data_IF_590421430526
#
_entry.id   IF_590421430526
#
_cell.length_a   1.000
_cell.length_b   1.000
_cell.length_c   1.000
_cell.angle_alpha   90.00
_cell.angle_beta   90.00
_cell.angle_gamma   90.00
#
_symmetry.space_group_name_H-M   'P 1'
#
loop_
_entity.id
_entity.type
_entity.pdbx_description
1 polymer ?
#
# COMPACT_ATOMS: atom_id res chain seq x y z
N UNK A 1 -7.33 -25.81 -55.04
CA UNK A 1 -6.38 -25.97 -53.97
C UNK A 1 -6.78 -26.50 -52.55
N UNK A 2 -6.57 -27.36 -52.11
CA UNK A 2 -6.34 -27.84 -50.66
C UNK A 2 -6.42 -27.02 -49.50
N UNK A 3 -6.85 -27.08 -48.93
CA UNK A 3 -6.60 -25.45 -47.60
C UNK A 3 -5.29 -25.98 -46.70
N UNK A 4 -4.46 -24.53 -46.23
CA UNK A 4 -2.94 -24.83 -45.70
C UNK A 4 -3.65 -25.80 -44.23
N UNK A 5 -2.29 -26.99 -44.22
CA UNK A 5 -2.26 -27.34 -43.00
C UNK A 5 -2.52 -26.36 -41.87
N UNK A 6 -2.98 -26.91 -40.58
CA UNK A 6 -3.52 -26.06 -39.41
C UNK A 6 -1.97 -25.84 -38.55
N UNK A 7 -1.39 -24.54 -38.85
CA UNK A 7 -0.30 -24.05 -38.10
C UNK A 7 -0.58 -24.72 -36.38
N UNK A 8 0.66 -25.08 -36.29
CA UNK A 8 0.75 -26.06 -34.85
C UNK A 8 0.80 -24.31 -33.88
N UNK A 9 0.28 -24.39 -33.20
CA UNK A 9 -0.11 -23.75 -31.87
C UNK A 9 1.20 -24.54 -30.48
N UNK A 10 2.45 -23.91 -31.54
CA UNK A 10 3.29 -24.21 -30.36
C UNK A 10 2.89 -23.58 -28.88
N UNK A 11 2.46 -24.26 -27.61
CA UNK A 11 2.49 -24.42 -26.78
C UNK A 11 3.22 -23.25 -26.17
N UNK A 12 2.75 -22.08 -25.53
CA UNK A 12 3.38 -20.98 -25.03
C UNK A 12 3.42 -21.40 -23.38
N UNK A 13 5.03 -21.80 -23.67
CA UNK A 13 5.20 -22.52 -21.96
C UNK A 13 5.05 -21.16 -21.34
N UNK A 14 3.40 -21.39 -20.71
CA UNK A 14 3.45 -20.34 -19.29
C UNK A 14 4.90 -20.76 -18.28
N UNK A 15 5.25 -19.58 -18.50
CA UNK A 15 6.30 -19.19 -17.97
C UNK A 15 5.91 -18.95 -16.20
N UNK A 16 5.88 -19.98 -15.78
CA UNK A 16 5.82 -19.63 -13.83
C UNK A 16 6.22 -18.27 -13.50
N UNK A 17 5.59 -17.81 -12.58
CA UNK A 17 5.85 -16.64 -12.19
C UNK A 17 6.84 -16.52 -11.59
N UNK A 18 7.85 -15.72 -12.37
CA UNK A 18 9.28 -15.73 -12.26
C UNK A 18 9.68 -15.03 -10.90
N UNK A 19 9.73 -16.04 -9.51
CA UNK A 19 9.66 -15.97 -8.32
C UNK A 19 11.30 -15.09 -8.53
N UNK A 20 11.39 -13.92 -8.34
CA UNK A 20 13.02 -12.98 -8.25
C UNK A 20 13.45 -13.52 -7.54
N UNK A 21 14.79 -14.23 -7.96
CA UNK A 21 15.96 -14.89 -6.94
C UNK A 21 16.09 -13.94 -5.59
N UNK A 22 16.00 -14.45 -4.36
CA UNK A 22 16.58 -13.82 -3.26
C UNK A 22 17.56 -13.30 -3.58
N UNK A 23 17.87 -12.09 -2.56
CA UNK A 23 18.84 -10.95 -2.65
C UNK A 23 19.77 -11.58 -2.33
N UNK A 24 21.06 -11.76 -3.07
CA UNK A 24 22.32 -12.57 -2.27
C UNK A 24 22.46 -11.69 -1.05
N UNK A 25 22.84 -12.88 0.11
CA UNK A 25 22.59 -12.35 1.69
C UNK A 25 24.12 -11.83 2.05
N UNK A 26 23.73 -10.80 2.85
CA UNK A 26 25.20 -10.16 3.50
C UNK A 26 24.27 -9.17 4.40
N UNK A 27 24.56 -9.41 6.02
CA UNK A 27 24.68 -8.43 6.70
C UNK A 27 23.50 -7.58 7.59
N UNK A 28 23.42 -8.03 8.84
CA UNK A 28 22.63 -7.91 9.95
C UNK A 28 22.12 -5.77 9.56
N UNK A 29 20.99 -5.91 10.07
CA UNK A 29 20.46 -4.78 10.55
C UNK A 29 19.93 -4.18 9.36
N UNK A 30 18.42 -3.79 9.02
CA UNK A 30 18.17 -3.07 10.42
C UNK A 30 15.91 -3.37 10.22
N UNK A 31 16.24 -4.14 11.43
CA UNK A 31 14.51 -4.45 11.57
C UNK A 31 13.51 -3.43 12.38
N UNK A 32 13.97 -2.23 11.84
CA UNK A 32 13.38 -1.08 11.94
C UNK A 32 12.60 -0.25 10.42
N UNK A 33 11.56 0.08 11.03
CA UNK A 33 10.38 0.27 10.09
C UNK A 33 10.83 1.83 9.86
N UNK A 34 10.77 1.86 7.83
CA UNK A 34 11.27 2.91 7.25
C UNK A 34 10.44 3.66 7.18
N UNK A 35 10.70 5.37 6.78
CA UNK A 35 9.60 6.33 5.89
C UNK A 35 10.24 5.56 4.56
N UNK A 36 9.48 5.71 3.60
CA UNK A 36 8.87 5.48 2.01
C UNK A 36 10.84 5.97 1.62
N UNK A 37 11.43 7.36 1.40
CA UNK A 37 12.02 7.82 1.03
C UNK A 37 13.39 7.58 1.50
N UNK A 38 13.67 7.24 2.72
CA UNK A 38 14.46 6.46 3.08
C UNK A 38 15.01 4.88 2.35
N UNK A 39 13.44 4.02 2.67
CA UNK A 39 13.67 2.59 2.32
C UNK A 39 14.39 2.83 1.18
N UNK A 40 13.98 4.05 0.01
CA UNK A 40 14.28 3.70 -1.68
C UNK A 40 15.37 3.59 -2.06
N UNK A 41 16.23 4.54 -0.75
CA UNK A 41 17.25 4.30 -1.17
C UNK A 41 18.55 2.93 -0.60
N UNK A 42 17.33 2.36 0.93
CA UNK A 42 17.94 1.05 1.10
C UNK A 42 18.01 -0.15 0.37
N UNK A 43 16.47 -0.08 -0.27
CA UNK A 43 16.06 -1.12 -0.83
C UNK A 43 15.36 -0.94 -2.33
N UNK A 44 16.43 -1.17 -3.35
CA UNK A 44 16.23 -1.19 -4.52
C UNK A 44 14.81 -1.69 -5.51
N UNK A 45 15.24 -2.59 -6.14
CA UNK A 45 13.95 -2.87 -6.99
C UNK A 45 12.88 -3.79 -6.23
N UNK A 46 13.55 -4.32 -5.12
CA UNK A 46 12.55 -5.15 -3.96
C UNK A 46 11.40 -4.51 -3.96
N UNK A 47 11.55 -2.80 -3.09
CA UNK A 47 11.28 -1.97 -2.55
C UNK A 47 9.92 -1.59 -4.21
N UNK A 48 10.37 -1.21 -5.10
CA UNK A 48 9.55 -0.41 -5.85
C UNK A 48 8.44 -1.34 -6.37
N UNK A 49 8.73 -2.79 -6.10
CA UNK A 49 7.92 -3.58 -6.10
C UNK A 49 7.01 -3.58 -5.05
N UNK A 50 7.60 -3.41 -3.60
CA UNK A 50 6.63 -3.45 -2.43
C UNK A 50 5.74 -2.51 -2.61
N UNK A 51 5.80 -1.40 -3.17
CA UNK A 51 5.30 -0.16 -2.68
C UNK A 51 4.03 -0.07 -4.17
N UNK A 52 4.63 -0.37 -5.37
CA UNK A 52 3.56 -0.39 -6.49
C UNK A 52 2.55 -1.74 -6.13
N UNK A 53 2.87 -2.99 -5.72
CA UNK A 53 1.84 -3.75 -4.97
C UNK A 53 0.93 -3.13 -4.07
N UNK A 54 1.18 -2.44 -3.10
CA UNK A 54 0.02 -1.53 -2.27
C UNK A 54 -0.34 -0.73 -2.64
N UNK A 55 -0.08 -0.11 -3.50
CA UNK A 55 -0.76 1.41 -4.65
C UNK A 55 -2.03 0.59 -5.35
N UNK A 56 -1.36 -0.74 -6.03
CA UNK A 56 -1.95 -1.27 -6.65
C UNK A 56 -3.24 -1.95 -5.99
N UNK A 57 -2.72 -2.60 -5.05
CA UNK A 57 -3.94 -2.98 -4.00
C UNK A 57 -5.01 -2.14 -3.64
N UNK A 58 -4.66 -0.37 -3.61
CA UNK A 58 -5.55 0.82 -3.17
C UNK A 58 -6.77 0.88 -4.43
N UNK A 59 -5.95 0.45 -5.66
CA UNK A 59 -6.75 1.45 -6.75
C UNK A 59 -7.86 0.02 -7.03
N UNK A 60 -7.53 -0.94 -7.03
CA UNK A 60 -8.03 -2.74 -7.33
C UNK A 60 -9.37 -2.47 -6.46
N UNK A 61 -9.29 -2.06 -5.37
CA UNK A 61 -10.12 -2.19 -4.43
C UNK A 61 -11.28 -1.07 -4.49
N UNK A 62 -10.76 -0.27 -5.10
CA UNK A 62 -11.56 1.47 -5.49
C UNK A 62 -12.07 2.11 -4.46
N UNK A 63 -10.79 2.15 -3.34
CA UNK A 63 -11.26 3.19 -2.60
C UNK A 63 -10.44 4.51 -2.48
N UNK A 64 -9.90 4.75 -3.67
CA UNK A 64 -8.92 5.97 -3.69
C UNK A 64 -9.47 6.53 -5.38
N UNK A 65 -9.94 7.69 -5.85
CA UNK A 65 -9.83 8.26 -6.89
C UNK A 65 -8.31 8.98 -7.34
N UNK A 66 -8.27 9.04 -8.83
CA UNK A 66 -7.03 9.43 -8.76
C UNK A 66 -7.69 11.13 -9.20
N UNK A 67 -6.73 12.21 -8.48
CA UNK A 67 -6.85 13.56 -9.71
C UNK A 67 -5.83 13.68 -9.81
N UNK A 68 -6.08 14.65 -11.05
CA UNK A 68 -4.21 15.45 -11.51
C UNK A 68 -3.75 16.41 -10.03
N UNK A 69 -2.99 16.33 -9.93
CA UNK A 69 -2.42 17.38 -9.50
C UNK A 69 -2.89 18.92 -9.37
N UNK A 70 -2.69 18.93 -10.89
CA UNK A 70 -3.23 20.53 -11.23
C UNK A 70 -4.82 21.30 -10.95
N UNK A 71 -5.39 20.26 -10.53
CA UNK A 71 -6.96 20.44 -10.76
C UNK A 71 -6.97 20.38 -8.72
N UNK A 72 -5.73 20.48 -8.23
CA UNK A 72 -6.34 20.43 -7.03
C UNK A 72 -5.71 21.72 -6.10
N UNK A 73 -6.57 22.37 -5.62
CA UNK A 73 -6.15 23.63 -4.92
C UNK A 73 -5.11 23.75 -4.38
N UNK A 74 -4.41 24.95 -3.93
CA UNK A 74 -3.35 24.88 -2.30
C UNK A 74 -4.16 24.31 -1.39
N UNK A 75 -5.21 25.02 -0.67
CA UNK A 75 -6.12 24.65 -0.01
C UNK A 75 -6.35 23.33 0.63
N UNK A 76 -7.03 23.12 -0.53
CA UNK A 76 -7.40 21.29 -0.27
C UNK A 76 -6.37 20.63 -0.38
N UNK A 77 -5.06 20.77 -0.73
CA UNK A 77 -3.75 20.18 -0.90
C UNK A 77 -2.93 20.36 0.34
N UNK A 78 -3.18 21.30 1.34
CA UNK A 78 -3.01 20.88 2.75
C UNK A 78 -4.32 20.61 3.43
N UNK A 79 -5.21 20.66 3.67
CA UNK A 79 -5.95 19.80 4.43
C UNK A 79 -6.50 18.30 3.74
N UNK A 80 -6.01 17.94 2.95
CA UNK A 80 -5.82 16.35 1.76
C UNK A 80 -4.64 15.40 3.35
N UNK A 81 -5.57 14.34 3.29
CA UNK A 81 -4.93 13.18 4.33
C UNK A 81 -3.68 12.98 3.74
N UNK A 82 -2.49 13.51 4.30
CA UNK A 82 -1.13 12.57 3.59
C UNK A 82 -1.55 11.15 4.05
N UNK A 83 -1.18 10.44 2.51
CA UNK A 83 -0.33 8.77 2.74
C UNK A 83 0.61 8.71 3.22
N UNK A 84 0.64 8.28 4.52
CA UNK A 84 2.22 7.78 4.85
C UNK A 84 2.28 6.26 4.32
N UNK A 85 3.62 6.18 3.60
CA UNK A 85 3.75 4.94 3.15
C UNK A 85 5.25 4.42 4.08
N UNK A 86 5.49 3.28 4.39
CA UNK A 86 6.50 2.61 5.37
C UNK A 86 6.68 1.42 4.52
N UNK A 87 8.41 1.04 5.02
CA UNK A 87 8.37 -0.51 4.23
C UNK A 87 9.51 -0.45 5.27
N UNK A 88 9.09 -2.16 5.24
CA UNK A 88 10.08 -3.07 6.32
C UNK A 88 10.70 -4.09 5.65
N UNK A 89 11.79 -4.71 6.09
CA UNK A 89 12.11 -6.34 6.03
C UNK A 89 11.34 -7.19 6.65
N UNK A 90 10.84 -8.18 5.87
CA UNK A 90 10.62 -8.92 6.98
C UNK A 90 11.24 -10.31 7.37
N UNK A 91 10.96 -11.48 7.93
CA UNK A 91 12.02 -12.38 8.19
C UNK A 91 12.27 -13.12 7.30
N UNK A 92 11.23 -13.02 6.46
CA UNK A 92 11.42 -14.47 5.35
C UNK A 92 12.26 -13.32 4.22
N UNK A 93 13.19 -12.43 4.29
CA UNK A 93 13.80 -11.41 3.31
C UNK A 93 13.22 -10.64 2.50
N UNK A 94 11.68 -11.16 2.60
CA UNK A 94 10.35 -9.98 1.41
C UNK A 94 10.13 -8.22 2.03
N UNK A 95 10.45 -7.63 1.12
CA UNK A 95 10.24 -6.14 1.42
C UNK A 95 8.58 -5.85 1.78
N UNK A 96 7.93 -5.39 2.53
CA UNK A 96 6.34 -5.18 2.72
C UNK A 96 6.35 -3.76 3.21
N UNK A 97 5.53 -3.13 1.74
CA UNK A 97 5.06 -1.90 2.56
C UNK A 97 4.06 -1.89 3.32
N UNK A 98 4.05 -0.82 4.21
CA UNK A 98 2.48 -0.33 5.18
C UNK A 98 2.16 1.39 4.88
N UNK A 99 1.25 1.68 4.28
CA UNK A 99 0.71 2.98 3.92
C UNK A 99 -0.56 3.06 5.21
N UNK A 100 -0.67 4.25 5.33
CA UNK A 100 -1.64 4.78 6.38
C UNK A 100 -1.88 5.51 6.22
N UNK A 101 -3.10 6.64 6.03
CA UNK A 101 -3.63 8.35 6.00
C UNK A 101 -3.53 8.66 7.72
N UNK A 102 -2.54 10.06 7.06
CA UNK A 102 -2.10 10.70 8.65
C UNK A 102 -3.33 11.44 9.02
N UNK A 103 -4.37 11.02 10.22
CA UNK A 103 -5.25 11.41 10.80
C UNK A 103 -5.69 12.24 11.93
N UNK A 104 -4.06 12.96 12.08
CA UNK A 104 -3.73 13.85 12.83
C UNK A 104 -4.57 15.29 12.59
N UNK A 105 -5.18 15.38 11.19
CA UNK A 105 -5.89 16.21 10.58
C UNK A 105 -7.54 16.32 10.49
N UNK A 106 -7.63 14.99 10.79
CA UNK A 106 -8.84 14.37 11.50
C UNK A 106 -9.52 15.04 12.91
N UNK A 107 -8.70 15.24 13.36
CA UNK A 107 -8.77 15.96 14.91
C UNK A 107 -9.31 17.27 15.26
N UNK A 108 -9.24 18.00 14.42
CA UNK A 108 -9.67 19.50 14.23
C UNK A 108 -10.93 19.45 13.25
N UNK A 109 -11.44 18.38 13.55
CA UNK A 109 -13.17 18.14 12.55
C UNK A 109 -13.59 17.09 13.05
N UNK A 110 -14.04 16.51 14.11
CA UNK A 110 -14.23 15.46 14.36
C UNK A 110 -14.27 15.81 15.99
N UNK A 111 -15.34 15.70 16.50
CA UNK A 111 -14.96 15.94 18.30
C UNK A 111 -14.85 14.83 19.36
N UNK A 112 -14.37 14.41 20.47
CA UNK A 112 -13.76 13.41 21.44
C UNK A 112 -15.02 12.82 21.51
N UNK A 113 -16.07 13.37 21.52
CA UNK A 113 -17.55 12.59 21.86
C UNK A 113 -17.71 11.89 20.84
N UNK A 114 -17.96 12.41 19.54
CA UNK A 114 -18.13 11.51 18.16
C UNK A 114 -17.31 10.53 17.73
N UNK A 115 -16.03 10.41 18.17
CA UNK A 115 -15.00 9.57 18.18
C UNK A 115 -15.24 8.48 18.76
N UNK A 116 -16.26 8.83 20.00
CA UNK A 116 -16.19 7.62 20.91
C UNK A 116 -16.71 6.46 20.27
N UNK A 117 -15.87 5.19 20.43
CA UNK A 117 -17.08 3.76 20.23
C UNK A 117 -18.24 3.87 20.41
N UNK A 118 -19.28 3.25 20.58
CA UNK A 118 -20.70 2.42 20.63
C UNK A 118 -20.34 2.20 21.97
N UNK A 119 -19.69 2.53 23.15
CA UNK A 119 -19.62 1.72 24.26
C UNK A 119 -20.56 2.03 25.16
N UNK A 120 -21.63 1.01 25.36
CA UNK A 120 -23.11 1.26 26.32
C UNK A 120 -22.66 2.86 27.15
N UNK A 121 -23.29 3.82 27.28
CA UNK A 121 -23.66 5.04 27.50
C UNK A 121 -23.82 4.45 29.54
N UNK A 122 -22.55 5.10 30.34
CA UNK A 122 -22.98 4.95 31.97
C UNK A 122 -24.36 5.61 31.84
N UNK A 123 -25.40 6.01 31.27
CA UNK A 123 -26.60 6.41 31.41
C UNK A 123 -27.42 5.14 30.76
N UNK A 124 -26.99 4.47 30.43
CA UNK A 124 -27.75 3.19 30.27
C UNK A 124 -27.68 1.77 31.20
N UNK A 125 -26.38 2.04 32.08
CA UNK A 125 -26.16 1.14 33.25
C UNK A 125 -27.32 1.92 34.31
N UNK A 126 -27.72 3.28 34.49
CA UNK A 126 -28.19 3.67 35.63
C UNK A 126 -29.73 3.46 35.39
N UNK A 127 -30.47 2.93 34.33
CA UNK A 127 -31.97 2.99 34.20
C UNK A 127 -32.40 1.56 34.50
N UNK A 128 -31.66 0.76 35.56
CA UNK A 128 -32.09 -0.29 35.79
C UNK A 128 -32.70 -0.37 37.13
#
# INVERSE_FOLDING_TARGET
PPPPPPRHLSHGKKGAPRVLPAPPGGGGGQKHKMFMNKGLKAFDAAERAAVHKEMKQLHDRKVLITADANEISRGDRREALKYLMFLKMKRNGTVKGQGCADGSKQRMHTSKEERRPPTVAIKSLMLS
#
